data_IF_470802177442
#
_entry.id   IF_470802177442
#
_cell.length_a   1.000
_cell.length_b   1.000
_cell.length_c   1.000
_cell.angle_alpha   90.00
_cell.angle_beta   90.00
_cell.angle_gamma   90.00
#
_symmetry.space_group_name_H-M   'P 1'
#
loop_
_entity.id
_entity.type
_entity.pdbx_description
1 polymer ?
#
# COMPACT_ATOMS: atom_id res chain seq x y z
N UNK A 1 -53.68 33.48 13.93
CA UNK A 1 -53.46 33.34 14.54
C UNK A 1 -53.63 31.90 14.95
N UNK A 2 -52.55 30.70 14.87
CA UNK A 2 -52.58 29.34 14.87
C UNK A 2 -53.17 28.87 13.21
N UNK A 3 -52.04 28.76 12.67
CA UNK A 3 -52.04 27.72 11.11
C UNK A 3 -50.52 26.79 11.15
N UNK A 4 -50.02 25.91 11.19
CA UNK A 4 -48.94 25.01 12.11
C UNK A 4 -47.72 25.27 11.10
N UNK A 5 -46.70 26.01 11.42
CA UNK A 5 -45.56 25.96 10.52
C UNK A 5 -45.33 24.47 11.67
N UNK A 6 -45.79 22.96 10.60
CA UNK A 6 -45.08 21.90 10.96
C UNK A 6 -44.08 22.03 9.82
N UNK A 7 -43.34 22.45 10.08
CA UNK A 7 -41.54 22.17 9.57
C UNK A 7 -40.97 20.66 10.20
N UNK A 8 -41.29 19.89 9.22
CA UNK A 8 -40.56 18.57 9.66
C UNK A 8 -39.37 18.83 9.84
N UNK A 9 -38.59 18.73 10.82
CA UNK A 9 -37.12 18.80 10.59
C UNK A 9 -36.60 17.29 10.65
N UNK A 10 -36.50 16.82 9.36
CA UNK A 10 -35.69 15.48 8.66
C UNK A 10 -34.38 15.79 9.22
N UNK A 11 -33.93 15.47 10.79
CA UNK A 11 -32.46 14.76 11.06
C UNK A 11 -32.14 13.63 10.50
N UNK A 12 -31.46 14.02 9.36
CA UNK A 12 -30.72 12.76 8.44
C UNK A 12 -29.53 12.48 10.03
N UNK A 13 -29.68 11.65 10.69
CA UNK A 13 -29.03 10.74 11.42
C UNK A 13 -28.28 10.07 10.85
N UNK A 14 -27.16 10.45 9.92
CA UNK A 14 -26.53 9.69 9.27
C UNK A 14 -25.62 9.10 10.34
N UNK A 15 -25.84 8.04 11.08
CA UNK A 15 -25.25 7.49 12.16
C UNK A 15 -24.72 6.75 11.26
N UNK A 16 -23.87 6.47 10.23
CA UNK A 16 -22.66 5.83 9.49
C UNK A 16 -21.72 5.43 10.26
N UNK A 17 -21.65 4.17 11.25
CA UNK A 17 -20.60 3.98 12.12
C UNK A 17 -19.30 4.61 11.18
N UNK A 18 -18.46 5.41 12.33
CA UNK A 18 -17.07 6.06 11.88
C UNK A 18 -16.43 5.09 11.64
N UNK A 19 -15.97 4.05 10.80
CA UNK A 19 -15.13 3.18 10.47
C UNK A 19 -13.18 4.20 11.25
N UNK A 20 -12.63 3.96 11.54
CA UNK A 20 -11.61 4.98 11.94
C UNK A 20 -10.22 3.67 11.04
N UNK A 21 -9.99 4.78 10.12
CA UNK A 21 -8.55 3.94 9.68
C UNK A 21 -7.17 4.46 10.29
N UNK A 22 -6.59 3.58 11.15
CA UNK A 22 -4.96 3.93 11.34
C UNK A 22 -4.01 3.55 10.20
N UNK A 23 -3.78 5.29 9.41
CA UNK A 23 -2.66 4.81 8.04
C UNK A 23 -1.70 4.76 9.06
N UNK A 24 -0.37 4.18 7.35
CA UNK A 24 0.95 3.99 8.03
C UNK A 24 1.46 5.42 8.16
N UNK A 25 2.97 5.49 8.87
CA UNK A 25 3.31 6.98 8.82
C UNK A 25 4.78 6.76 8.76
N UNK A 26 5.43 7.56 8.06
CA UNK A 26 6.38 7.86 7.41
C UNK A 26 7.41 9.61 7.94
N UNK A 27 8.73 9.59 7.47
CA UNK A 27 8.51 11.11 8.33
C UNK A 27 9.51 11.74 6.73
N UNK A 28 8.77 11.49 5.54
CA UNK A 28 8.50 12.19 4.03
C UNK A 28 7.84 12.25 3.37
N UNK A 29 7.20 13.26 2.44
CA UNK A 29 6.64 13.14 1.66
C UNK A 29 7.11 12.75 0.28
N UNK A 30 6.52 11.47 -0.42
CA UNK A 30 6.80 11.10 -1.08
C UNK A 30 6.03 11.83 -3.12
N UNK A 31 4.82 11.94 -2.90
CA UNK A 31 3.91 12.31 -3.46
C UNK A 31 2.91 13.45 -2.88
N UNK A 32 2.73 14.77 -2.62
CA UNK A 32 1.95 15.65 -2.00
C UNK A 32 0.21 15.26 -2.87
N UNK A 33 0.07 15.47 -3.49
CA UNK A 33 -1.04 15.94 -4.13
C UNK A 33 -1.93 14.75 -4.86
N UNK A 34 -2.90 14.19 -4.87
CA UNK A 34 -3.63 13.45 -6.05
C UNK A 34 -4.71 13.48 -6.24
N UNK A 35 -4.94 13.95 -7.90
CA UNK A 35 -6.25 14.42 -8.16
C UNK A 35 -7.16 13.67 -9.11
N UNK A 36 -7.82 13.59 -9.55
CA UNK A 36 -8.81 12.50 -10.01
C UNK A 36 -9.11 11.63 -9.73
N UNK A 37 -9.41 10.93 -7.93
CA UNK A 37 -8.83 10.02 -7.23
C UNK A 37 -10.40 9.23 -6.87
N UNK A 38 -9.88 8.02 -6.86
CA UNK A 38 -10.85 6.77 -6.62
C UNK A 38 -10.42 6.74 -5.08
N UNK A 39 -10.79 7.29 -3.36
CA UNK A 39 -10.75 6.49 -2.39
C UNK A 39 -11.34 4.86 -1.75
N UNK A 40 -10.13 4.04 -1.65
CA UNK A 40 -10.34 2.89 -1.65
C UNK A 40 -10.16 2.86 -0.27
N UNK A 41 -10.97 1.67 1.08
CA UNK A 41 -10.86 1.40 2.27
C UNK A 41 -10.30 0.09 2.22
N UNK A 42 -9.43 -0.37 3.24
CA UNK A 42 -9.26 -1.46 3.65
C UNK A 42 -9.16 -1.13 5.09
N UNK A 43 -9.93 -2.08 5.95
CA UNK A 43 -10.02 -1.74 7.29
C UNK A 43 -9.65 -3.25 8.01
N UNK A 44 -8.75 -2.56 9.66
CA UNK A 44 -8.65 -4.03 10.27
C UNK A 44 -9.77 -4.16 10.86
N UNK A 45 -10.24 -5.39 10.88
CA UNK A 45 -10.97 -5.95 11.66
C UNK A 45 -11.13 -7.24 12.49
N UNK A 46 -11.20 -7.54 13.52
CA UNK A 46 -11.29 -8.29 14.63
C UNK A 46 -12.69 -8.91 14.89
N UNK A 47 -12.53 -10.55 14.29
CA UNK A 47 -14.14 -11.59 14.55
C UNK A 47 -13.46 -12.48 15.53
N UNK A 48 -13.52 -12.60 16.47
CA UNK A 48 -13.25 -13.59 17.43
C UNK A 48 -11.55 -13.42 17.74
N UNK A 49 -10.88 -14.70 17.22
CA UNK A 49 -9.52 -14.52 17.59
C UNK A 49 -8.97 -14.15 15.96
N UNK A 50 -9.63 -14.27 14.61
CA UNK A 50 -9.09 -14.15 13.63
C UNK A 50 -9.06 -12.62 12.99
N UNK A 51 -7.74 -11.76 12.94
CA UNK A 51 -7.89 -10.69 11.70
C UNK A 51 -8.59 -10.77 10.72
N UNK A 52 -9.00 -9.72 10.38
CA UNK A 52 -9.75 -9.46 8.96
C UNK A 52 -9.54 -8.37 7.68
N UNK A 53 -9.09 -8.35 6.74
CA UNK A 53 -9.16 -6.94 5.86
C UNK A 53 -10.42 -7.20 5.21
N UNK A 54 -11.42 -6.13 5.80
CA UNK A 54 -12.42 -5.32 5.09
C UNK A 54 -12.57 -4.29 3.85
N UNK A 55 -12.53 -4.68 2.64
CA UNK A 55 -12.40 -4.08 1.71
C UNK A 55 -13.82 -3.05 1.31
N UNK A 56 -13.80 -1.89 1.05
CA UNK A 56 -14.84 -1.16 0.60
C UNK A 56 -14.46 -1.10 -0.67
N UNK A 57 -15.18 -1.45 -1.88
CA UNK A 57 -15.10 -1.40 -3.15
C UNK A 57 -15.63 -0.85 -3.63
N UNK A 58 -16.91 0.11 -3.14
CA UNK A 58 -18.01 0.61 -3.64
C UNK A 58 -17.31 1.75 -4.17
N UNK A 59 -16.34 2.45 -4.34
CA UNK A 59 -15.81 3.62 -4.85
C UNK A 59 -14.76 3.61 -5.67
N UNK A 60 -14.86 2.13 -6.48
CA UNK A 60 -13.75 1.87 -7.35
C UNK A 60 -13.98 2.13 -8.51
N UNK A 61 -13.58 3.35 -9.06
CA UNK A 61 -13.73 3.82 -10.94
C UNK A 61 -12.68 3.73 -11.44
N UNK A 62 -12.64 2.71 -12.46
CA UNK A 62 -11.13 2.45 -13.35
C UNK A 62 -10.65 3.41 -14.14
N UNK A 63 -11.36 4.38 -14.45
CA UNK A 63 -10.72 5.78 -14.98
C UNK A 63 -10.09 7.08 -14.45
N UNK A 64 -10.14 6.41 -12.98
CA UNK A 64 -9.11 7.49 -12.02
C UNK A 64 -7.97 7.06 -11.35
N UNK A 65 -7.45 8.07 -10.64
CA UNK A 65 -6.24 7.40 -9.96
C UNK A 65 -6.81 6.99 -8.46
N UNK A 66 -6.53 5.95 -8.34
CA UNK A 66 -6.77 5.16 -7.01
C UNK A 66 -5.77 4.97 -5.75
N UNK A 67 -6.28 6.06 -4.32
CA UNK A 67 -5.59 5.83 -3.19
C UNK A 67 -6.38 4.65 -2.22
N UNK A 68 -5.68 3.89 -2.31
CA UNK A 68 -5.74 2.71 -0.95
C UNK A 68 -5.42 3.16 0.30
N UNK A 69 -5.97 3.65 0.96
CA UNK A 69 -6.12 3.99 2.51
C UNK A 69 -6.25 2.44 3.30
N UNK A 70 -5.39 2.16 3.76
CA UNK A 70 -4.90 0.78 4.37
C UNK A 70 -5.06 0.81 5.68
N UNK A 71 -5.45 -0.08 6.77
CA UNK A 71 -5.38 -0.17 7.99
C UNK A 71 -3.39 -0.39 8.56
N UNK A 72 -2.99 0.45 8.94
CA UNK A 72 -1.19 -0.15 8.93
C UNK A 72 -1.00 -1.36 9.59
N UNK A 73 -2.17 -1.56 10.55
CA UNK A 73 -2.19 -3.20 11.45
C UNK A 73 -2.21 -4.24 10.69
N UNK A 74 -2.62 -4.35 9.65
CA UNK A 74 -3.15 -5.44 9.12
C UNK A 74 -1.60 -6.11 8.04
N UNK A 75 -1.72 -7.69 8.27
CA UNK A 75 -0.62 -8.54 7.92
C UNK A 75 -0.75 -8.47 6.36
N UNK A 76 0.68 -7.95 5.60
CA UNK A 76 0.75 -8.39 3.97
C UNK A 76 -0.03 -9.53 3.61
N UNK A 77 0.04 -10.75 4.47
CA UNK A 77 -0.48 -12.01 4.05
C UNK A 77 -2.02 -11.52 3.49
N UNK A 78 -3.35 -10.63 4.13
CA UNK A 78 -4.38 -9.99 4.21
C UNK A 78 -4.30 -9.21 2.90
N UNK A 79 -3.30 -8.33 2.73
CA UNK A 79 -3.15 -7.10 2.14
C UNK A 79 -3.22 -7.09 0.54
N UNK A 80 -2.19 -8.00 0.38
CA UNK A 80 -1.78 -7.69 -1.00
C UNK A 80 -2.49 -8.65 -1.73
N UNK A 81 -2.76 -10.05 -1.32
CA UNK A 81 -3.83 -10.80 -1.83
C UNK A 81 -5.31 -9.66 -2.57
N UNK A 82 -5.53 -9.18 -1.91
CA UNK A 82 -6.50 -8.22 -2.35
C UNK A 82 -6.20 -7.09 -3.13
N UNK A 83 -5.29 -6.54 -2.72
CA UNK A 83 -4.34 -5.43 -3.96
C UNK A 83 -4.52 -6.27 -5.19
N UNK A 84 -4.13 -7.17 -4.77
CA UNK A 84 -3.39 -8.13 -6.57
C UNK A 84 -5.10 -8.47 -7.37
N UNK A 85 -5.86 -8.62 -6.57
CA UNK A 85 -7.57 -8.96 -6.95
C UNK A 85 -7.92 -7.05 -7.59
N UNK A 86 -7.31 -6.12 -7.08
CA UNK A 86 -8.21 -4.92 -7.54
C UNK A 86 -7.00 -4.75 -8.85
N UNK A 87 -5.53 -4.58 -9.03
CA UNK A 87 -5.14 -4.53 -9.63
C UNK A 87 -5.64 -5.28 -11.04
N UNK A 88 -5.18 -6.51 -10.71
CA UNK A 88 -6.32 -7.52 -11.78
C UNK A 88 -7.27 -7.42 -12.59
N UNK A 89 -8.00 -6.78 -11.65
CA UNK A 89 -9.46 -5.88 -11.93
C UNK A 89 -9.13 -5.03 -12.92
N UNK A 90 -8.76 -4.02 -12.50
CA UNK A 90 -8.47 -3.09 -13.34
C UNK A 90 -7.55 -2.99 -14.36
N UNK A 91 -6.59 -3.94 -14.60
CA UNK A 91 -5.89 -3.92 -15.71
C UNK A 91 -6.39 -4.94 -16.63
N UNK A 92 -7.66 -5.56 -16.35
CA UNK A 92 -8.47 -6.47 -16.99
C UNK A 92 -9.31 -5.64 -18.21
N UNK A 93 -9.38 -4.67 -17.29
CA UNK A 93 -10.90 -3.87 -18.01
C UNK A 93 -10.37 -2.63 -19.01
N UNK A 94 -10.38 -3.37 -20.28
CA UNK A 94 -9.80 -3.06 -21.41
C UNK A 94 -10.85 -2.00 -22.00
N UNK A 95 -11.89 -1.67 -21.71
CA UNK A 95 -12.77 -1.08 -22.27
C UNK A 95 -12.63 0.39 -22.37
N UNK A 96 -12.46 0.30 -20.79
CA UNK A 96 -12.19 1.75 -19.92
C UNK A 96 -11.16 1.72 -19.23
N UNK A 97 -10.19 1.57 -19.69
CA UNK A 97 -8.45 1.60 -19.61
C UNK A 97 -8.08 3.14 -19.82
N UNK A 98 -8.08 4.06 -18.82
CA UNK A 98 -6.88 5.17 -18.65
C UNK A 98 -5.79 4.86 -18.51
N UNK A 99 -4.87 5.11 -18.99
CA UNK A 99 -3.42 4.56 -19.01
C UNK A 99 -2.34 5.32 -18.49
N UNK A 100 -3.43 6.69 -18.48
CA UNK A 100 -2.65 7.93 -17.32
C UNK A 100 -2.99 7.69 -15.92
N UNK A 101 -3.97 7.20 -14.82
CA UNK A 101 -4.71 6.31 -14.15
C UNK A 101 -3.24 5.86 -13.20
N UNK A 102 -2.93 6.34 -11.77
CA UNK A 102 -2.24 5.54 -11.29
C UNK A 102 -2.88 5.11 -10.00
N UNK A 103 -2.23 4.27 -9.27
CA UNK A 103 -2.63 3.86 -7.66
C UNK A 103 -1.51 3.80 -7.08
N UNK A 104 -1.48 4.24 -5.66
CA UNK A 104 -0.97 5.14 -4.79
C UNK A 104 -1.58 4.38 -3.42
N UNK A 105 -0.52 4.26 -2.51
CA UNK A 105 -0.83 3.97 -1.04
C UNK A 105 -0.33 5.41 -0.30
N UNK A 106 -1.75 5.50 0.40
CA UNK A 106 -2.03 6.87 1.21
C UNK A 106 -1.29 6.35 2.48
N UNK A 107 -0.69 7.75 3.17
CA UNK A 107 -0.07 7.44 4.49
C UNK A 107 0.24 9.09 5.18
N UNK A 108 0.34 8.98 6.34
CA UNK A 108 0.65 10.42 7.39
C UNK A 108 2.37 10.80 7.18
N UNK A 109 2.50 11.91 6.55
CA UNK A 109 3.88 12.37 6.74
C UNK A 109 3.97 13.17 8.21
N UNK A 110 4.77 12.35 9.04
CA UNK A 110 4.93 13.01 10.47
C UNK A 110 5.22 13.94 10.47
N UNK A 111 6.41 14.28 9.47
CA UNK A 111 7.26 15.18 9.78
C UNK A 111 6.82 16.34 9.07
N UNK A 112 6.03 16.38 7.67
CA UNK A 112 5.15 17.52 7.32
C UNK A 112 4.14 17.61 7.70
N UNK A 113 3.66 16.82 8.42
CA UNK A 113 1.79 16.84 8.96
C UNK A 113 1.02 16.70 8.09
N UNK A 114 0.94 16.08 7.09
CA UNK A 114 0.33 16.07 5.90
C UNK A 114 0.22 14.68 5.20
N UNK A 115 -0.84 14.06 4.78
CA UNK A 115 -1.44 13.72 4.00
C UNK A 115 -0.42 12.94 2.65
N UNK A 116 0.10 11.95 2.71
CA UNK A 116 1.04 12.03 1.21
C UNK A 116 0.68 10.27 0.91
N UNK A 117 1.12 10.30 -0.38
CA UNK A 117 0.88 8.96 -1.47
C UNK A 117 2.25 8.76 -1.77
N UNK A 118 2.63 6.56 -2.00
CA UNK A 118 3.46 6.02 -2.76
C UNK A 118 2.98 5.16 -3.68
N UNK A 119 3.50 5.63 -4.55
CA UNK A 119 2.85 4.87 -5.94
C UNK A 119 2.90 3.80 -6.47
N UNK A 120 2.67 2.82 -6.65
CA UNK A 120 2.37 1.49 -7.01
C UNK A 120 1.56 0.76 -8.34
N UNK A 121 1.77 1.44 -9.18
CA UNK A 121 0.98 1.31 -10.27
C UNK A 121 1.24 0.01 -10.65
N UNK A 122 3.00 0.17 -11.15
CA UNK A 122 3.89 -0.58 -12.03
C UNK A 122 4.38 -1.97 -10.98
N UNK A 123 4.02 -1.69 -10.18
CA UNK A 123 4.58 -2.57 -8.88
C UNK A 123 3.51 -4.16 -9.53
N UNK A 124 3.81 -5.22 -9.52
CA UNK A 124 3.88 -6.65 -9.69
C UNK A 124 3.77 -7.92 -8.26
N UNK A 125 2.51 -8.02 -7.57
CA UNK A 125 2.53 -8.55 -6.15
C UNK A 125 3.32 -9.97 -6.71
N UNK A 126 3.39 -10.85 -5.83
CA UNK A 126 3.88 -12.12 -5.54
C UNK A 126 3.89 -12.59 -4.45
N UNK A 127 3.30 -13.71 -4.01
CA UNK A 127 2.81 -14.38 -3.01
C UNK A 127 3.99 -15.75 -2.56
N UNK A 128 5.23 -15.52 -3.74
CA UNK A 128 5.75 -17.23 -3.35
C UNK A 128 7.04 -16.35 -3.23
N UNK A 129 8.42 -17.74 -3.49
CA UNK A 129 9.47 -16.61 -3.06
C UNK A 129 10.48 -16.69 -4.72
N UNK A 130 10.89 -15.82 -4.62
CA UNK A 130 11.53 -15.61 -6.23
C UNK A 130 12.63 -16.51 -6.35
N UNK A 131 12.67 -17.85 -8.04
CA UNK A 131 13.07 -18.39 -8.12
C UNK A 131 15.10 -18.05 -8.10
N UNK A 132 15.03 -17.38 -8.97
CA UNK A 132 16.24 -16.43 -9.31
C UNK A 132 16.32 -14.88 -9.20
N UNK A 133 17.31 -14.36 -9.20
CA UNK A 133 18.00 -13.17 -9.19
C UNK A 133 18.86 -12.65 -7.49
N UNK A 134 18.61 -11.72 -7.07
CA UNK A 134 19.26 -10.78 -6.23
C UNK A 134 18.35 -10.76 -5.27
N UNK A 135 18.37 -11.49 -3.59
CA UNK A 135 16.53 -11.51 -3.14
C UNK A 135 17.60 -10.53 -1.92
N UNK A 136 16.61 -9.42 -1.71
CA UNK A 136 17.15 -8.39 -0.74
C UNK A 136 15.25 -8.91 0.22
N UNK A 137 15.79 -9.49 1.58
CA UNK A 137 14.28 -9.70 2.18
C UNK A 137 14.26 -9.02 3.37
N UNK A 138 13.17 -8.13 3.69
CA UNK A 138 13.36 -7.76 4.90
C UNK A 138 12.70 -8.71 5.62
N UNK A 139 12.70 -8.71 7.03
CA UNK A 139 11.99 -9.89 7.84
C UNK A 139 10.84 -8.52 8.98
N UNK A 140 9.87 -9.38 9.54
CA UNK A 140 9.02 -8.27 10.43
C UNK A 140 9.64 -7.65 11.17
N UNK A 141 11.46 -7.88 11.50
CA UNK A 141 11.95 -7.19 12.28
C UNK A 141 12.59 -6.14 12.02
N UNK A 142 12.39 -5.60 10.67
CA UNK A 142 13.35 -4.78 9.97
C UNK A 142 14.60 -5.40 9.77
N UNK A 143 15.05 -6.52 9.93
CA UNK A 143 16.38 -7.31 9.21
C UNK A 143 16.30 -7.08 8.12
N UNK A 144 17.47 -7.09 7.43
CA UNK A 144 17.77 -6.84 5.94
C UNK A 144 18.56 -8.05 5.49
N UNK A 145 18.21 -8.86 5.06
CA UNK A 145 19.09 -10.11 4.79
C UNK A 145 19.27 -10.08 3.05
N UNK A 146 20.58 -10.03 2.40
CA UNK A 146 20.69 -10.01 0.84
C UNK A 146 21.43 -11.50 0.67
N UNK A 147 20.61 -12.44 0.28
CA UNK A 147 20.88 -13.72 -0.36
C UNK A 147 21.28 -14.45 0.91
N UNK A 148 21.07 -14.14 1.90
CA UNK A 148 20.69 -14.69 3.57
C UNK A 148 21.63 -14.48 4.75
N UNK A 149 22.41 -13.11 3.53
CA UNK A 149 23.35 -12.26 4.63
C UNK A 149 22.84 -11.47 5.67
N UNK A 150 23.24 -10.77 6.82
CA UNK A 150 22.29 -9.91 7.16
C UNK A 150 23.23 -8.81 6.87
N UNK A 151 22.71 -7.72 6.49
CA UNK A 151 23.14 -6.58 5.90
C UNK A 151 22.34 -5.44 6.73
N UNK A 152 23.81 -4.06 7.20
CA UNK A 152 23.00 -2.96 7.62
C UNK A 152 21.92 -2.16 6.70
N UNK A 153 21.02 -1.67 7.24
CA UNK A 153 20.17 -0.62 6.51
C UNK A 153 21.01 0.79 5.17
N UNK A 154 21.73 1.04 6.28
CA UNK A 154 22.72 2.06 5.36
C UNK A 154 23.95 1.24 4.83
N UNK A 155 23.95 0.04 4.45
CA UNK A 155 24.97 -0.65 3.89
C UNK A 155 23.98 -1.40 2.35
N UNK A 156 22.68 -1.23 2.25
CA UNK A 156 21.97 -1.81 1.49
C UNK A 156 22.46 -1.63 -0.01
N UNK A 157 22.37 -0.11 -0.15
CA UNK A 157 22.01 0.35 -1.27
C UNK A 157 24.00 0.00 -2.03
N UNK A 158 24.80 -0.02 -1.37
CA UNK A 158 26.36 -0.16 -1.94
C UNK A 158 26.53 -1.26 -1.79
N UNK A 159 25.68 -2.46 -1.00
CA UNK A 159 25.56 -3.76 -1.21
C UNK A 159 25.09 -4.05 -2.81
N UNK A 160 23.69 -3.63 -2.81
CA UNK A 160 23.47 -3.65 -3.96
C UNK A 160 24.04 -3.56 -5.65
N UNK A 161 24.47 -2.25 -5.30
CA UNK A 161 25.41 -1.44 -6.26
C UNK A 161 26.40 -2.67 -6.92
N UNK A 162 27.47 -3.58 -5.65
CA UNK A 162 28.43 -3.93 -5.91
C UNK A 162 28.19 -5.33 -5.94
N UNK A 163 27.44 -5.92 -6.00
CA UNK A 163 27.21 -7.63 -5.86
C UNK A 163 25.87 -7.76 -6.89
N UNK A 164 25.08 -7.40 -7.26
CA UNK A 164 24.31 -7.28 -8.29
C UNK A 164 24.63 -7.38 -9.65
N UNK A 165 25.85 -8.11 -9.74
CA UNK A 165 26.14 -8.21 -11.51
C UNK A 165 25.15 -8.91 -12.40
N UNK A 166 24.41 -7.32 -13.21
CA UNK A 166 23.81 -7.53 -13.77
C UNK A 166 21.95 -8.42 -13.98
N UNK A 167 21.95 -8.57 -12.80
CA UNK A 167 21.18 -9.21 -11.81
C UNK A 167 19.48 -8.66 -11.61
N UNK A 168 18.25 -9.01 -11.84
CA UNK A 168 17.36 -8.51 -10.87
C UNK A 168 17.57 -8.81 -9.73
N UNK A 169 16.98 -7.56 -9.07
CA UNK A 169 17.06 -6.99 -7.55
C UNK A 169 15.92 -7.50 -7.32
N UNK A 170 15.19 -8.19 -6.49
CA UNK A 170 13.96 -8.23 -5.95
C UNK A 170 13.37 -8.34 -4.42
N UNK A 171 12.63 -7.21 -4.03
CA UNK A 171 12.46 -6.74 -2.78
C UNK A 171 11.29 -7.77 -2.61
N UNK A 172 11.65 -8.20 -1.14
CA UNK A 172 10.68 -9.90 -0.71
C UNK A 172 10.71 -8.63 0.53
N UNK A 173 9.35 -9.15 1.55
CA UNK A 173 9.06 -9.01 2.48
C UNK A 173 8.36 -10.22 3.21
N UNK A 174 8.38 -10.68 4.41
CA UNK A 174 7.62 -11.33 5.48
C UNK A 174 6.06 -10.95 5.66
N UNK A 175 5.67 -11.98 4.87
CA UNK A 175 4.10 -11.99 4.91
C UNK A 175 3.22 -11.40 6.08
N UNK A 176 4.31 -11.58 6.96
CA UNK A 176 3.27 -11.23 8.33
C UNK A 176 3.83 -9.67 9.31
N UNK A 177 4.87 -9.14 8.19
CA UNK A 177 4.93 -7.89 8.69
C UNK A 177 3.55 -6.73 8.19
N UNK A 178 3.22 -6.08 9.05
CA UNK A 178 2.13 -5.15 9.36
C UNK A 178 2.72 -3.92 7.90
N UNK A 179 1.05 -4.07 7.63
CA UNK A 179 1.44 -2.71 6.31
C UNK A 179 2.06 -1.21 6.58
N UNK A 180 2.04 -1.21 7.83
CA UNK A 180 2.65 0.27 8.36
C UNK A 180 3.91 0.13 8.37
N UNK A 181 4.78 -0.92 8.64
CA UNK A 181 6.42 -1.08 8.31
C UNK A 181 6.66 -1.41 7.06
N UNK A 182 5.66 -2.03 5.99
CA UNK A 182 5.60 -2.37 5.15
C UNK A 182 5.76 -0.87 4.18
N UNK A 183 5.33 0.07 3.98
CA UNK A 183 5.56 1.85 3.60
C UNK A 183 6.20 2.03 3.97
N UNK A 184 7.20 2.44 5.11
CA UNK A 184 8.11 2.81 5.42
C UNK A 184 9.61 1.92 4.74
N UNK A 185 9.36 0.62 4.83
CA UNK A 185 10.38 0.13 3.74
C UNK A 185 9.97 0.47 2.44
N UNK A 186 8.96 0.40 1.78
CA UNK A 186 8.51 0.67 0.92
C UNK A 186 9.08 2.21 0.49
N UNK A 187 8.85 2.96 0.96
CA UNK A 187 9.41 4.64 1.53
C UNK A 187 11.00 4.22 0.84
N UNK A 188 11.53 3.81 1.65
CA UNK A 188 13.45 3.82 1.97
C UNK A 188 13.64 2.95 0.68
N UNK A 189 13.30 1.60 0.30
CA UNK A 189 13.80 1.44 -1.35
C UNK A 189 13.66 2.28 -2.23
N UNK A 190 12.73 2.95 -2.04
CA UNK A 190 12.05 3.97 -3.09
C UNK A 190 13.40 4.66 -3.87
N UNK A 191 13.77 5.18 -2.47
CA UNK A 191 15.49 6.31 -2.68
C UNK A 191 16.72 5.28 -3.24
N UNK A 192 16.26 4.17 -3.35
CA UNK A 192 17.92 3.41 -3.62
C UNK A 192 17.24 3.42 -5.37
N UNK A 193 18.66 4.40 -6.04
CA UNK A 193 18.53 4.21 -7.41
C UNK A 193 19.40 2.76 -7.95
N UNK A 194 18.72 1.93 -8.67
CA UNK A 194 19.54 0.91 -9.25
C UNK A 194 19.16 0.46 -10.53
N UNK A 195 19.45 -0.04 -11.78
CA UNK A 195 18.97 -0.06 -12.88
C UNK A 195 18.36 -1.25 -13.21
N UNK A 196 18.86 -2.55 -12.23
CA UNK A 196 17.90 -3.60 -12.24
C UNK A 196 17.13 -3.87 -11.31
N UNK A 197 16.82 -2.77 -10.19
CA UNK A 197 15.82 -3.33 -9.61
C UNK A 197 14.52 -3.91 -10.35
N UNK A 198 13.98 -4.61 -9.82
CA UNK A 198 12.95 -5.25 -10.53
C UNK A 198 11.57 -4.56 -9.87
N UNK A 199 10.39 -4.54 -11.08
CA UNK A 199 9.20 -3.94 -10.97
C UNK A 199 7.96 -5.13 -9.87
N UNK A 200 8.90 -5.96 -9.42
CA UNK A 200 8.04 -7.42 -9.01
C UNK A 200 8.60 -7.08 -7.12
N UNK A 201 7.57 -7.26 -6.65
CA UNK A 201 7.82 -7.29 -5.13
C UNK A 201 7.04 -8.42 -4.54
N UNK A 202 7.42 -9.18 -3.83
CA UNK A 202 7.09 -10.78 -3.09
C UNK A 202 6.77 -10.47 -1.49
N UNK A 203 5.64 -11.23 -0.89
CA UNK A 203 5.49 -11.21 0.47
C UNK A 203 4.86 -12.72 0.61
N UNK A 204 6.42 -13.15 1.14
CA UNK A 204 6.13 -14.79 1.69
C UNK A 204 6.72 -14.92 3.16
#
# INVERSE_FOLDING_TARGET
>A
MKYLFGIVLLLCISCGNKEDILLPKADRTVVKDVVDLSPIYIFFRIKGKDTLAEVNRKNSIGTTNWVLNIDKRLPLRLVIPEVMKMQEKKRGDSAHKNETAENYYSYADSIGKNLAFIPFTKVYYKMEKPKNGVIVFFDKNNKILVNSKEIAKNDLENHIKNNSSNNDVYYCFDKNMNFGTYVNLKIFVKSIEWKFISNHEFAY
#
